data_IF_208570313393
#
_entry.id   IF_208570313393
#
_cell.length_a   1.000
_cell.length_b   1.000
_cell.length_c   1.000
_cell.angle_alpha   90.00
_cell.angle_beta   90.00
_cell.angle_gamma   90.00
#
_symmetry.space_group_name_H-M   'P 1'
#
loop_
_entity.id
_entity.type
_entity.pdbx_description
1 polymer ?
#
# COMPACT_ATOMS: atom_id res chain seq x y z
N UNK A 1 3.03 -10.68 -1.61
CA UNK A 1 3.23 -9.93 -0.10
C UNK A 1 1.72 -9.49 -0.49
N UNK A 2 1.09 -9.44 0.71
CA UNK A 2 0.11 -8.96 1.45
C UNK A 2 0.72 -7.37 2.40
N UNK A 3 -0.36 -6.68 1.87
CA UNK A 3 0.47 -5.33 2.36
C UNK A 3 -1.18 -4.46 3.03
N UNK A 4 -1.14 -3.50 4.33
CA UNK A 4 -2.14 -2.99 4.44
C UNK A 4 -2.29 -1.02 4.76
N UNK A 5 -2.72 -0.44 3.94
CA UNK A 5 -2.64 1.06 3.83
C UNK A 5 -2.79 1.44 5.13
N UNK A 6 -1.72 1.80 5.92
CA UNK A 6 -1.76 1.98 7.10
C UNK A 6 -2.53 4.25 7.24
N UNK A 7 -1.77 4.71 6.18
CA UNK A 7 -2.08 6.12 6.72
C UNK A 7 -1.99 6.64 5.03
N UNK A 8 -2.25 8.13 5.19
CA UNK A 8 -2.15 8.54 3.91
C UNK A 8 -2.00 10.23 3.74
N UNK A 9 -0.89 10.17 3.61
CA UNK A 9 -0.38 11.86 3.63
C UNK A 9 0.13 12.54 2.60
N UNK A 10 -0.65 13.27 1.93
CA UNK A 10 -0.68 14.13 1.09
C UNK A 10 -0.39 13.65 -0.52
N UNK A 11 1.33 12.86 -0.99
CA UNK A 11 0.98 12.27 -2.09
C UNK A 11 1.31 11.04 -1.85
N UNK A 12 1.78 10.48 -0.84
CA UNK A 12 2.24 9.12 -0.65
C UNK A 12 1.65 8.77 0.33
N UNK A 13 1.27 7.16 0.53
CA UNK A 13 0.90 6.38 1.60
C UNK A 13 1.92 5.69 2.53
N UNK A 14 1.19 5.76 3.31
CA UNK A 14 2.26 4.20 4.00
C UNK A 14 1.68 3.15 4.49
N UNK A 15 2.59 1.65 4.15
CA UNK A 15 2.06 0.63 3.65
C UNK A 15 3.26 -0.14 4.26
N UNK A 16 1.66 -1.20 5.26
CA UNK A 16 2.66 -1.73 5.72
C UNK A 16 2.90 -3.24 5.56
N UNK A 17 4.18 -4.03 4.87
CA UNK A 17 3.72 -5.39 4.66
C UNK A 17 3.45 -6.27 5.51
N UNK A 18 2.59 -7.19 5.99
CA UNK A 18 1.91 -8.10 6.71
C UNK A 18 2.72 -9.19 7.49
N UNK A 19 3.65 -9.88 6.29
CA UNK A 19 4.58 -10.96 7.15
C UNK A 19 6.20 -10.49 7.20
N UNK A 20 6.40 -9.06 7.37
CA UNK A 20 7.99 -8.34 7.88
C UNK A 20 7.20 -7.30 8.76
N UNK A 21 6.56 -6.67 8.68
CA UNK A 21 6.26 -5.63 9.59
C UNK A 21 6.42 -4.39 9.09
N UNK A 22 7.45 -4.21 7.93
CA UNK A 22 7.68 -2.92 7.65
C UNK A 22 6.99 -1.94 6.98
N UNK A 23 7.51 -1.03 6.98
CA UNK A 23 6.27 0.02 6.27
C UNK A 23 7.40 1.28 5.34
N UNK A 24 6.10 0.84 4.49
CA UNK A 24 7.11 2.00 3.12
C UNK A 24 6.70 2.98 2.91
N UNK A 25 7.15 4.02 2.43
CA UNK A 25 6.53 5.09 2.29
C UNK A 25 5.92 4.65 0.31
N UNK A 26 5.00 5.10 -0.09
CA UNK A 26 4.84 4.67 -1.54
C UNK A 26 3.77 5.89 -1.93
N UNK A 27 4.15 6.33 -3.18
CA UNK A 27 3.58 7.29 -4.31
C UNK A 27 1.77 6.54 -4.61
N UNK A 28 0.87 7.71 -4.35
CA UNK A 28 -0.24 7.38 -4.36
C UNK A 28 -0.60 7.01 -5.71
N UNK A 29 0.10 7.90 -6.71
CA UNK A 29 0.24 7.20 -8.29
C UNK A 29 0.57 5.67 -8.10
N UNK A 30 1.55 5.17 -7.30
CA UNK A 30 1.24 3.44 -7.81
C UNK A 30 0.87 2.69 -6.93
N UNK A 31 -0.13 3.43 -6.47
CA UNK A 31 -1.21 2.33 -6.12
C UNK A 31 -2.75 2.45 -6.70
N UNK A 32 -3.35 1.86 -6.50
CA UNK A 32 -4.69 1.29 -7.03
C UNK A 32 -5.76 2.64 -6.76
N UNK A 33 -6.23 3.12 -7.56
CA UNK A 33 -7.03 3.82 -7.92
C UNK A 33 -8.27 4.15 -6.74
N UNK A 34 -8.51 4.90 -5.83
CA UNK A 34 -9.15 5.12 -5.38
C UNK A 34 -9.05 4.26 -3.48
N UNK A 35 -7.96 4.20 -3.52
CA UNK A 35 -6.84 3.42 -2.48
C UNK A 35 -7.42 4.58 -1.13
N UNK A 36 -7.55 3.68 -0.14
CA UNK A 36 -7.74 4.28 1.40
C UNK A 36 -7.20 3.50 2.50
N UNK A 37 -6.94 4.20 3.56
CA UNK A 37 -6.65 3.40 4.63
C UNK A 37 -7.19 2.42 5.49
N UNK A 38 -7.10 1.74 5.70
CA UNK A 38 -7.55 0.36 6.06
C UNK A 38 -7.40 -0.68 4.67
N UNK A 39 -7.46 -0.10 3.64
CA UNK A 39 -7.21 -1.25 2.51
C UNK A 39 -5.75 -2.29 2.80
N UNK A 40 -6.20 -3.20 1.61
CA UNK A 40 -5.54 -4.60 1.72
C UNK A 40 -4.96 -4.98 0.09
N UNK A 41 -3.71 -5.04 0.15
CA UNK A 41 -3.45 -4.52 -1.07
C UNK A 41 -2.31 -5.68 -1.00
N UNK A 42 -2.28 -6.62 -2.31
CA UNK A 42 -1.16 -7.30 -2.69
C UNK A 42 0.24 -6.75 -3.49
N UNK A 43 1.03 -6.85 -3.25
CA UNK A 43 2.27 -6.37 -4.07
C UNK A 43 2.77 -7.98 -4.67
N UNK A 44 2.85 -7.99 -6.05
CA UNK A 44 3.45 -8.53 -7.07
C UNK A 44 3.64 -7.90 -8.31
N UNK A 45 4.61 -8.52 -8.98
CA UNK A 45 5.38 -7.94 -10.23
C UNK A 45 5.56 -6.72 -10.46
N UNK A 46 6.28 -6.07 -9.13
CA UNK A 46 6.29 -4.75 -9.36
C UNK A 46 5.00 -4.07 -9.02
N UNK A 47 4.38 -4.24 -8.82
CA UNK A 47 3.21 -3.31 -8.67
C UNK A 47 2.47 -4.07 -7.18
N UNK A 48 1.60 -2.85 -7.04
CA UNK A 48 0.28 -3.06 -6.42
C UNK A 48 -1.03 -2.74 -6.81
N UNK A 49 -2.04 -4.07 -6.27
CA UNK A 49 -3.14 -4.24 -6.74
C UNK A 49 -3.99 -4.75 -5.60
N UNK A 50 -5.37 -4.68 -5.53
CA UNK A 50 -6.52 -4.75 -4.33
C UNK A 50 -6.55 -6.20 -4.57
N UNK A 51 -7.04 -6.59 -3.11
CA UNK A 51 -7.10 -7.77 -2.74
C UNK A 51 -8.34 -8.72 -3.46
#
# INVERSE_FOLDING_TARGET
MLCTVIDIRGDYALVKYDDTGVVSEVAIALLPYGVDVGDRLIFQNYAFETV
#
